data_IF_676701752288
#
_entry.id   IF_676701752288
#
_cell.length_a   1.000
_cell.length_b   1.000
_cell.length_c   1.000
_cell.angle_alpha   90.00
_cell.angle_beta   90.00
_cell.angle_gamma   90.00
#
_symmetry.space_group_name_H-M   'P 1'
#
loop_
_entity.id
_entity.type
_entity.pdbx_description
1 polymer ?
#
# COMPACT_ATOMS: atom_id res chain seq x y z
N UNK A 1 -0.60 22.51 26.46
CA UNK A 1 0.11 21.56 25.74
C UNK A 1 0.73 21.85 24.31
N UNK A 2 1.35 22.49 23.46
CA UNK A 2 1.18 22.45 22.02
C UNK A 2 2.13 21.33 21.27
N UNK A 3 2.53 20.40 21.94
CA UNK A 3 3.30 19.28 21.33
C UNK A 3 2.68 17.81 20.85
N UNK A 4 2.73 17.65 19.43
CA UNK A 4 1.97 16.30 19.18
C UNK A 4 3.07 15.22 18.62
N UNK A 5 2.94 14.43 20.14
CA UNK A 5 3.96 12.98 19.69
C UNK A 5 3.42 12.17 19.11
N UNK A 6 4.06 11.68 17.91
CA UNK A 6 4.37 10.72 16.54
C UNK A 6 5.04 9.60 16.73
N UNK A 7 4.28 8.06 16.76
CA UNK A 7 5.02 7.51 17.14
C UNK A 7 4.98 6.47 15.91
N UNK A 8 5.96 6.67 14.74
CA UNK A 8 5.95 6.17 13.35
C UNK A 8 6.71 5.11 13.25
N UNK A 9 6.51 4.41 14.05
CA UNK A 9 7.62 3.00 13.75
C UNK A 9 7.40 1.69 12.67
N UNK A 10 5.79 2.02 12.42
CA UNK A 10 5.44 0.75 11.67
C UNK A 10 4.72 1.94 10.43
N UNK A 11 5.26 3.10 9.90
CA UNK A 11 4.77 4.16 9.12
C UNK A 11 3.56 4.40 9.90
N UNK A 12 3.04 5.49 8.85
CA UNK A 12 1.64 6.19 9.09
C UNK A 12 0.94 6.59 7.41
N UNK A 13 -0.08 6.06 7.54
CA UNK A 13 -0.90 6.44 6.56
C UNK A 13 -1.43 7.74 6.35
N UNK A 14 -1.50 8.16 5.09
CA UNK A 14 -1.77 9.34 4.96
C UNK A 14 -3.27 10.41 5.40
N UNK A 15 -3.95 9.71 5.06
CA UNK A 15 -5.60 9.73 5.37
C UNK A 15 -5.62 9.41 6.84
N UNK A 16 -4.77 8.58 7.42
CA UNK A 16 -4.67 8.49 9.37
C UNK A 16 -4.59 9.83 9.95
N UNK A 17 -3.20 10.38 9.29
CA UNK A 17 -2.15 11.31 9.93
C UNK A 17 -3.28 12.25 9.50
N UNK A 18 -4.09 12.93 8.49
CA UNK A 18 -4.46 13.79 7.99
C UNK A 18 -6.30 14.04 9.05
N UNK A 19 -6.01 12.88 9.31
CA UNK A 19 -7.55 12.59 10.02
C UNK A 19 -7.57 13.44 12.11
N UNK A 20 -6.20 13.02 11.98
CA UNK A 20 -5.54 13.01 13.31
C UNK A 20 -4.93 14.56 13.74
N UNK A 21 -4.31 15.13 12.35
CA UNK A 21 -4.51 16.89 12.44
C UNK A 21 -5.66 17.53 12.40
N UNK A 22 -6.55 17.10 11.68
CA UNK A 22 -7.74 17.88 11.21
C UNK A 22 -9.06 17.41 12.37
N UNK A 23 -8.38 16.56 13.54
CA UNK A 23 -9.33 16.78 14.77
C UNK A 23 -8.72 17.79 16.08
N UNK A 24 -7.70 18.09 15.52
CA UNK A 24 -7.33 19.18 16.44
C UNK A 24 -7.32 20.53 16.11
N UNK A 25 -8.29 20.68 14.87
CA UNK A 25 -8.41 22.27 14.33
C UNK A 25 -10.08 22.59 15.27
N UNK A 26 -10.26 24.14 15.29
CA UNK A 26 -11.60 24.51 14.94
C UNK A 26 -12.26 24.10 13.92
N UNK A 27 -13.99 24.30 14.31
CA UNK A 27 -15.19 24.15 13.46
C UNK A 27 -15.12 25.27 12.09
N UNK A 28 -14.55 25.89 12.19
CA UNK A 28 -14.10 26.83 10.93
C UNK A 28 -12.88 26.85 10.69
N UNK A 29 -11.78 26.56 10.95
CA UNK A 29 -11.10 25.77 10.58
C UNK A 29 -10.88 24.63 9.35
N UNK A 30 -12.00 23.62 9.95
CA UNK A 30 -12.32 22.46 9.60
C UNK A 30 -13.16 22.91 8.17
N UNK A 31 -13.85 23.75 8.52
CA UNK A 31 -14.71 24.15 7.21
C UNK A 31 -13.56 24.69 6.24
N UNK A 32 -13.29 25.38 6.52
CA UNK A 32 -11.78 26.46 5.54
C UNK A 32 -11.18 25.13 5.16
N UNK A 33 -10.84 24.01 5.28
CA UNK A 33 -9.68 23.08 5.20
C UNK A 33 -9.87 21.88 4.16
N UNK A 34 -11.70 21.69 4.47
CA UNK A 34 -12.55 21.27 3.54
C UNK A 34 -12.43 21.45 2.37
N UNK A 35 -13.19 22.81 2.69
CA UNK A 35 -13.34 23.43 1.35
C UNK A 35 -11.71 23.86 0.24
N UNK A 36 -11.00 24.08 1.21
CA UNK A 36 -9.51 23.95 0.15
C UNK A 36 -9.27 23.25 -0.13
N UNK A 37 -9.27 21.55 0.14
CA UNK A 37 -8.75 20.27 0.17
C UNK A 37 -9.76 19.68 -1.11
N UNK A 38 -10.87 19.97 -1.00
CA UNK A 38 -12.17 19.43 -2.07
C UNK A 38 -12.00 20.80 -3.42
N UNK A 39 -11.34 21.95 -3.21
CA UNK A 39 -11.23 22.62 -4.16
C UNK A 39 -9.76 23.15 -4.87
N UNK A 40 -8.90 22.15 -4.84
CA UNK A 40 -7.64 21.85 -4.98
C UNK A 40 -7.41 21.85 -6.86
N UNK A 41 -8.40 21.63 -7.24
CA UNK A 41 -8.38 21.12 -9.01
C UNK A 41 -7.73 19.61 -9.32
N UNK A 42 -7.87 18.60 -8.43
CA UNK A 42 -7.32 17.59 -8.60
C UNK A 42 -8.98 16.75 -8.81
N UNK A 43 -8.36 16.58 -10.26
CA UNK A 43 -9.45 15.69 -11.10
C UNK A 43 -10.74 14.55 -10.24
N UNK A 44 -11.68 14.47 -10.30
CA UNK A 44 -12.58 13.20 -9.35
C UNK A 44 -12.03 12.99 -7.72
N UNK A 45 -11.27 13.88 -6.93
CA UNK A 45 -11.02 13.71 -5.88
C UNK A 45 -11.74 14.39 -4.86
N UNK A 46 -12.08 13.66 -3.91
CA UNK A 46 -12.82 13.94 -2.79
C UNK A 46 -12.71 13.22 -1.69
N UNK A 47 -12.45 14.67 -0.76
CA UNK A 47 -11.66 14.29 0.81
C UNK A 47 -13.42 14.66 1.35
N UNK A 48 -13.92 13.16 2.67
CA UNK A 48 -14.43 13.75 3.77
C UNK A 48 -14.44 13.14 4.70
N UNK A 49 -14.73 13.38 5.78
CA UNK A 49 -14.19 13.07 7.42
C UNK A 49 -15.32 12.31 7.68
N UNK A 50 -15.41 11.16 8.32
CA UNK A 50 -16.61 10.03 8.20
C UNK A 50 -16.43 9.67 9.84
N UNK A 51 -17.07 10.09 11.03
CA UNK A 51 -16.67 8.88 11.93
C UNK A 51 -16.43 7.71 12.21
N UNK A 52 -15.23 6.86 12.72
CA UNK A 52 -15.06 5.34 12.60
C UNK A 52 -15.12 5.23 14.09
N UNK A 53 -15.27 3.78 14.08
CA UNK A 53 -14.90 3.20 15.60
C UNK A 53 -14.40 1.58 15.18
N UNK A 54 -13.10 1.40 15.38
CA UNK A 54 -12.39 0.60 15.42
C UNK A 54 -11.96 0.00 16.69
N UNK A 55 -11.61 -1.53 16.99
CA UNK A 55 -11.93 -2.08 18.38
C UNK A 55 -12.09 -1.55 19.63
N UNK A 56 -13.65 -0.68 19.57
CA UNK A 56 -13.52 0.10 20.58
C UNK A 56 -13.58 1.59 20.56
N UNK A 57 -11.81 1.96 19.95
CA UNK A 57 -12.09 3.63 19.98
C UNK A 57 -12.30 3.97 18.83
N UNK A 58 -13.27 5.28 19.50
CA UNK A 58 -13.85 6.29 18.40
C UNK A 58 -12.44 7.35 17.79
N UNK A 59 -12.72 7.75 16.42
CA UNK A 59 -12.30 8.79 15.92
C UNK A 59 -12.64 9.22 14.73
N UNK A 60 -12.09 10.16 13.62
CA UNK A 60 -12.59 10.66 12.78
C UNK A 60 -11.51 9.49 11.32
N UNK A 61 -11.74 9.29 10.28
CA UNK A 61 -11.08 8.71 9.34
C UNK A 61 -11.64 9.48 7.96
N UNK A 62 -10.08 10.30 7.34
CA UNK A 62 -10.52 10.74 6.48
C UNK A 62 -10.88 9.89 5.01
N UNK A 63 -12.24 9.79 4.49
CA UNK A 63 -12.28 9.19 3.54
C UNK A 63 -11.61 10.16 2.17
N UNK A 64 -10.77 9.43 1.23
CA UNK A 64 -10.22 10.39 0.04
C UNK A 64 -10.54 9.26 -1.15
N UNK A 65 -11.11 9.62 -2.01
CA UNK A 65 -11.81 9.39 -3.09
C UNK A 65 -11.37 9.60 -4.40
N UNK A 66 -11.00 8.75 -5.22
CA UNK A 66 -10.78 9.28 -6.53
C UNK A 66 -11.84 8.68 -7.40
N UNK A 67 -12.71 9.80 -8.28
CA UNK A 67 -13.87 9.25 -8.87
C UNK A 67 -15.00 8.06 -8.38
N UNK A 68 -14.92 8.71 -6.85
CA UNK A 68 -15.54 8.05 -6.22
C UNK A 68 -15.38 6.45 -5.42
N UNK A 69 -13.92 6.27 -6.08
CA UNK A 69 -13.33 4.88 -5.20
C UNK A 69 -12.14 5.13 -4.58
N UNK A 70 -11.90 4.49 -3.23
CA UNK A 70 -10.70 4.93 -3.04
C UNK A 70 -9.46 3.71 -3.32
N UNK A 71 -8.37 4.34 -3.35
CA UNK A 71 -7.45 3.37 -4.19
C UNK A 71 -7.71 1.97 -3.16
N UNK A 72 -7.57 0.62 -3.08
CA UNK A 72 -7.55 -0.22 -2.86
C UNK A 72 -6.30 -1.68 -3.12
N UNK A 73 -5.20 -1.56 -2.58
CA UNK A 73 -4.32 -2.61 -2.94
C UNK A 73 -5.15 -3.45 -3.64
N UNK A 74 -4.34 -4.03 -5.16
CA UNK A 74 -4.51 -5.29 -6.14
C UNK A 74 -4.00 -6.21 -5.26
N UNK A 75 -5.15 -6.60 -4.29
CA UNK A 75 -4.80 -7.65 -4.13
C UNK A 75 -5.53 -8.58 -2.50
N UNK A 76 -6.35 -9.24 -3.19
CA UNK A 76 -7.51 -10.01 -2.16
C UNK A 76 -8.63 -10.05 -2.71
N UNK A 77 -8.82 -10.12 -4.06
CA UNK A 77 -9.42 -10.71 -5.30
C UNK A 77 -9.13 -12.51 -5.21
N UNK A 78 -9.29 -12.90 -3.93
CA UNK A 78 -8.84 -14.36 -3.73
C UNK A 78 -10.79 -14.49 -3.24
N UNK A 79 -11.72 -14.02 -4.65
CA UNK A 79 -12.86 -14.61 -4.74
C UNK A 79 -12.62 -16.18 -5.16
N UNK A 80 -11.60 -16.73 -4.82
CA UNK A 80 -10.96 -18.28 -5.46
C UNK A 80 -12.39 -19.47 -4.20
N UNK A 81 -12.98 -19.53 -5.25
CA UNK A 81 -14.06 -20.97 -5.44
C UNK A 81 -13.93 -22.04 -4.16
N UNK A 82 -14.29 -21.75 -2.88
CA UNK A 82 -14.42 -22.80 -2.00
C UNK A 82 -15.27 -23.99 -2.83
N UNK A 83 -14.46 -24.91 -3.62
CA UNK A 83 -15.12 -25.37 -4.51
C UNK A 83 -14.55 -27.12 -3.94
N UNK A 84 -14.92 -27.90 -3.87
CA UNK A 84 -14.23 -29.61 -3.62
C UNK A 84 -13.86 -30.05 -1.91
N UNK A 85 -14.58 -30.63 -1.00
CA UNK A 85 -14.50 -31.35 0.15
C UNK A 85 -13.96 -32.85 -0.44
N UNK A 86 -12.54 -32.69 0.22
CA UNK A 86 -11.81 -33.90 0.55
C UNK A 86 -11.95 -34.50 1.95
N UNK A 87 -13.21 -35.39 2.17
CA UNK A 87 -13.06 -35.69 3.57
C UNK A 87 -12.00 -36.98 3.77
N UNK A 88 -10.96 -36.78 4.04
CA UNK A 88 -10.60 -38.20 4.70
C UNK A 88 -10.28 -38.48 5.73
N UNK A 89 -11.46 -39.19 6.48
CA UNK A 89 -11.29 -40.19 7.50
C UNK A 89 -10.23 -40.74 7.81
N UNK A 90 -10.04 -40.64 9.54
CA UNK A 90 -8.72 -41.67 9.64
C UNK A 90 -9.27 -41.78 11.37
N UNK A 91 -9.68 -43.02 11.07
CA UNK A 91 -9.78 -43.73 12.54
C UNK A 91 -8.92 -44.52 12.72
N UNK A 92 -8.00 -44.43 13.84
CA UNK A 92 -6.80 -45.11 14.47
C UNK A 92 -6.23 -44.36 15.29
N UNK A 93 -6.44 -45.60 16.22
CA UNK A 93 -5.82 -45.80 18.04
C UNK A 93 -4.25 -46.09 17.96
N UNK A 94 -3.72 -46.15 18.70
CA UNK A 94 -2.69 -46.36 19.65
C UNK A 94 -1.07 -46.04 18.54
N UNK A 95 0.08 -45.38 18.99
CA UNK A 95 0.48 -45.97 20.65
C UNK A 95 1.84 -45.29 21.22
N UNK A 96 1.70 -45.06 22.32
CA UNK A 96 3.73 -45.05 22.65
C UNK A 96 4.75 -44.73 22.12
N UNK A 97 5.42 -43.99 22.88
CA UNK A 97 7.27 -43.59 23.25
C UNK A 97 8.12 -43.01 22.36
N UNK A 98 8.55 -42.34 23.39
CA UNK A 98 10.10 -41.82 23.21
C UNK A 98 10.77 -42.41 22.74
N UNK A 99 11.91 -42.07 21.77
CA UNK A 99 13.64 -42.20 21.94
C UNK A 99 14.41 -42.27 20.87
N UNK A 100 15.18 -41.75 20.63
CA UNK A 100 17.00 -41.72 20.62
C UNK A 100 17.38 -40.55 19.65
N UNK A 101 18.93 -40.31 20.25
CA UNK A 101 19.54 -39.38 19.47
C UNK A 101 20.62 -40.11 18.63
N UNK A 102 21.37 -39.28 17.74
CA UNK A 102 22.11 -39.92 16.46
C UNK A 102 23.13 -40.34 16.58
N UNK A 103 23.19 -41.31 15.26
CA UNK A 103 24.46 -42.13 15.25
C UNK A 103 24.28 -42.05 13.69
N UNK A 104 25.67 -41.66 13.60
CA UNK A 104 26.69 -42.00 12.12
C UNK A 104 26.91 -43.31 10.76
N UNK A 105 26.99 -42.77 9.79
CA UNK A 105 27.77 -43.59 8.58
C UNK A 105 27.09 -45.09 8.06
N UNK A 106 26.79 -45.06 6.81
CA UNK A 106 27.12 -45.66 5.97
C UNK A 106 26.08 -46.53 4.46
N UNK A 107 26.12 -45.78 3.26
CA UNK A 107 26.47 -46.23 2.34
C UNK A 107 25.38 -46.93 2.11
N UNK A 108 24.80 -46.59 0.83
CA UNK A 108 22.85 -47.48 -0.11
C UNK A 108 22.98 -46.92 -1.66
N UNK A 109 23.84 -46.98 -2.38
CA UNK A 109 23.53 -47.14 -3.94
C UNK A 109 21.98 -47.48 -3.89
N UNK A 110 21.47 -46.74 -4.75
CA UNK A 110 20.56 -46.81 -6.14
C UNK A 110 20.46 -45.38 -7.20
N UNK A 111 20.91 -46.23 -7.75
CA UNK A 111 21.18 -45.34 -9.28
C UNK A 111 19.55 -45.98 -9.77
N UNK A 112 18.72 -44.74 -10.74
CA UNK A 112 17.75 -45.00 -11.68
C UNK A 112 18.12 -43.63 -12.81
N UNK A 113 18.49 -43.90 -14.09
CA UNK A 113 18.91 -43.26 -15.17
C UNK A 113 17.88 -43.75 -16.13
N UNK A 114 17.14 -41.79 -16.46
CA UNK A 114 16.42 -42.12 -17.54
C UNK A 114 16.57 -40.63 -17.82
N UNK A 115 16.86 -40.18 -19.07
CA UNK A 115 16.94 -40.34 -20.41
C UNK A 115 15.54 -39.30 -20.94
N UNK A 116 15.99 -38.27 -21.94
CA UNK A 116 15.66 -37.35 -22.18
C UNK A 116 14.52 -37.59 -23.22
N UNK A 117 13.70 -36.56 -22.83
CA UNK A 117 12.88 -35.90 -24.12
C UNK A 117 11.82 -34.58 -23.82
N UNK A 118 12.04 -34.02 -24.31
CA UNK A 118 11.36 -32.44 -24.87
C UNK A 118 10.19 -32.07 -24.76
N UNK A 119 10.00 -30.65 -23.81
CA UNK A 119 9.12 -30.28 -23.76
C UNK A 119 8.69 -28.42 -23.78
N UNK A 120 9.27 -27.89 -25.24
CA UNK A 120 9.39 -26.78 -25.50
C UNK A 120 7.69 -26.25 -25.48
N UNK A 121 6.96 -25.99 -24.00
CA UNK A 121 6.12 -25.06 -24.02
C UNK A 121 6.74 -23.25 -24.11
N UNK A 122 6.40 -22.95 -25.38
CA UNK A 122 5.96 -21.57 -25.46
C UNK A 122 4.88 -21.59 -25.74
N UNK A 123 4.48 -20.20 -25.04
CA UNK A 123 3.04 -19.53 -24.84
C UNK A 123 2.55 -19.70 -23.54
N UNK A 124 2.40 -18.85 -22.49
CA UNK A 124 1.94 -17.59 -23.08
C UNK A 124 2.49 -16.26 -22.30
N UNK A 125 3.17 -15.35 -22.80
CA UNK A 125 2.64 -13.87 -22.57
C UNK A 125 1.56 -13.19 -22.21
N UNK A 126 1.12 -13.87 -21.23
CA UNK A 126 0.18 -12.78 -20.53
C UNK A 126 0.61 -11.45 -20.64
N UNK A 127 0.40 -11.01 -22.00
CA UNK A 127 -0.52 -9.55 -21.98
C UNK A 127 -1.76 -9.71 -21.49
N UNK A 128 -2.03 -9.75 -20.50
CA UNK A 128 -3.03 -9.19 -19.37
C UNK A 128 -2.93 -7.80 -19.60
N UNK A 129 -3.55 -7.09 -20.50
CA UNK A 129 -4.54 -5.48 -20.34
C UNK A 129 -4.53 -5.80 -18.74
N UNK A 130 -4.00 -5.61 -17.60
CA UNK A 130 -4.01 -4.97 -16.67
C UNK A 130 -4.74 -3.93 -16.33
N UNK A 131 -6.16 -3.75 -15.58
CA UNK A 131 -6.45 -2.61 -16.15
C UNK A 131 -5.44 -0.98 -15.11
N UNK A 132 -4.98 -0.60 -15.59
CA UNK A 132 -4.04 0.82 -15.67
C UNK A 132 -3.53 0.81 -13.99
N UNK A 133 -2.14 -0.06 -14.35
CA UNK A 133 -0.93 0.05 -13.34
C UNK A 133 -0.76 1.66 -13.60
N UNK A 134 -1.17 2.95 -12.71
CA UNK A 134 -1.28 4.19 -13.11
C UNK A 134 0.39 4.47 -12.51
N UNK A 135 1.42 3.98 -13.58
CA UNK A 135 2.99 4.68 -12.94
C UNK A 135 2.90 6.23 -13.21
N UNK A 136 3.34 6.71 -12.14
CA UNK A 136 3.31 8.34 -11.69
C UNK A 136 4.98 8.79 -12.02
N UNK A 137 5.46 9.46 -12.57
CA UNK A 137 6.91 9.87 -13.05
C UNK A 137 7.05 11.08 -11.57
N UNK A 138 7.94 10.69 -11.12
CA UNK A 138 8.40 11.85 -9.81
C UNK A 138 8.38 13.14 -9.92
N UNK A 139 8.57 13.50 -11.36
CA UNK A 139 8.55 14.97 -11.86
C UNK A 139 7.23 15.60 -12.26
N UNK A 140 6.25 14.60 -12.35
CA UNK A 140 4.48 14.64 -13.02
C UNK A 140 4.15 15.49 -12.00
N UNK A 141 4.50 14.07 -10.54
CA UNK A 141 4.14 14.66 -9.13
C UNK A 141 4.52 15.96 -8.91
N UNK A 142 5.66 16.39 -9.24
CA UNK A 142 6.16 17.94 -8.48
C UNK A 142 5.61 19.25 -9.13
N UNK A 143 5.25 18.39 -10.73
CA UNK A 143 4.32 19.85 -11.36
C UNK A 143 2.95 19.80 -11.11
N UNK A 144 2.31 18.65 -10.90
CA UNK A 144 0.74 18.79 -10.50
C UNK A 144 0.84 19.30 -8.76
N UNK A 145 1.91 19.41 -7.90
CA UNK A 145 1.82 19.62 -6.38
C UNK A 145 2.37 21.51 -6.81
N UNK A 146 3.11 22.07 -7.80
CA UNK A 146 3.43 22.73 -7.73
C UNK A 146 2.65 23.95 -8.44
N UNK A 147 0.96 23.15 -9.21
CA UNK A 147 -0.25 23.94 -9.66
C UNK A 147 -1.27 23.93 -9.17
N UNK A 148 -0.88 23.45 -7.27
CA UNK A 148 -1.90 23.13 -6.76
C UNK A 148 -2.18 24.88 -6.39
N UNK A 149 -3.65 25.19 -6.18
CA UNK A 149 -3.66 26.08 -5.05
C UNK A 149 -3.74 26.28 -3.77
N UNK A 150 -2.68 25.78 -3.59
CA UNK A 150 -2.26 25.80 -2.07
C UNK A 150 -1.03 26.95 -1.64
N UNK A 151 -1.13 27.59 -0.14
CA UNK A 151 0.33 28.32 0.24
C UNK A 151 1.64 27.42 -0.44
N UNK A 152 2.51 28.53 -0.79
CA UNK A 152 3.67 27.65 -1.08
C UNK A 152 4.39 27.28 -0.02
N UNK A 153 4.21 27.46 0.71
CA UNK A 153 4.60 26.66 2.25
C UNK A 153 4.53 25.25 2.15
N UNK A 154 3.27 24.75 2.15
CA UNK A 154 2.10 23.74 1.72
C UNK A 154 3.01 22.88 0.69
N UNK A 155 3.00 23.33 -0.65
CA UNK A 155 3.71 22.60 -1.74
C UNK A 155 5.16 22.75 -1.58
N UNK A 156 5.96 23.49 -0.63
CA UNK A 156 7.09 23.55 -0.97
C UNK A 156 7.63 22.24 0.33
N UNK A 157 6.41 21.96 1.10
CA UNK A 157 6.76 20.50 2.32
C UNK A 157 6.49 19.32 1.76
N UNK A 158 5.21 19.44 0.68
CA UNK A 158 4.73 18.28 -0.20
C UNK A 158 5.80 17.69 -1.27
N UNK A 159 6.75 18.49 -1.70
CA UNK A 159 7.42 18.41 -2.52
C UNK A 159 8.57 17.60 -1.72
N UNK A 160 9.37 18.10 -0.28
CA UNK A 160 10.17 17.98 -0.12
C UNK A 160 9.62 16.06 0.70
N UNK A 161 8.12 15.86 1.09
CA UNK A 161 7.63 14.81 1.10
C UNK A 161 8.40 13.41 -0.11
N UNK A 162 7.52 14.10 -1.33
CA UNK A 162 7.82 13.47 -2.32
C UNK A 162 9.20 13.19 -2.86
N UNK A 163 10.32 13.66 -2.46
CA UNK A 163 11.81 13.71 -2.65
C UNK A 163 12.41 12.74 -1.59
N UNK A 164 11.79 12.64 -0.14
CA UNK A 164 12.28 11.69 0.28
C UNK A 164 11.67 10.42 -0.31
N UNK A 165 10.20 10.15 -0.68
CA UNK A 165 9.54 8.99 -1.11
C UNK A 165 10.62 8.75 -2.19
N UNK A 166 10.59 9.53 -3.54
CA UNK A 166 11.51 8.69 -4.22
C UNK A 166 13.02 8.50 -3.77
N UNK A 167 14.17 9.17 -3.20
CA UNK A 167 14.92 8.82 -2.65
C UNK A 167 14.93 7.20 -1.95
N UNK A 168 13.97 7.03 -1.20
CA UNK A 168 13.55 5.64 -0.55
C UNK A 168 13.27 4.52 -1.37
N UNK A 169 12.26 5.08 -2.40
CA UNK A 169 12.50 4.25 -3.44
C UNK A 169 13.33 3.83 -4.68
N UNK A 170 14.22 4.50 -5.16
CA UNK A 170 15.35 4.26 -5.60
C UNK A 170 16.33 3.64 -4.41
N UNK A 171 16.52 3.96 -3.39
CA UNK A 171 17.21 2.59 -2.56
C UNK A 171 16.26 1.43 -2.56
N UNK A 172 15.36 0.89 -2.70
CA UNK A 172 14.66 -0.17 -2.35
C UNK A 172 14.83 -1.16 -3.87
N UNK A 173 14.70 0.02 -4.88
CA UNK A 173 14.60 -0.87 -5.93
C UNK A 173 16.08 -0.59 -6.42
N UNK A 174 17.29 0.11 -6.14
CA UNK A 174 18.79 -0.21 -6.76
C UNK A 174 18.76 0.51 -7.68
N UNK A 175 18.05 1.72 -8.20
CA UNK A 175 17.93 2.47 -9.47
C UNK A 175 18.80 4.02 -8.64
N UNK A 176 18.67 4.65 -9.91
CA UNK A 176 18.94 6.27 -10.40
C UNK A 176 17.45 7.20 -9.50
N UNK A 177 17.24 8.09 -8.84
CA UNK A 177 16.00 8.62 -8.60
C UNK A 177 15.28 9.02 -9.91
N UNK A 178 15.75 9.69 -10.54
CA UNK A 178 15.01 9.71 -11.97
C UNK A 178 14.43 8.81 -12.95
N UNK A 179 15.03 7.13 -12.50
CA UNK A 179 14.34 5.85 -12.87
C UNK A 179 13.08 5.18 -11.83
N UNK A 180 13.11 6.50 -11.04
CA UNK A 180 11.71 5.73 -9.78
C UNK A 180 10.26 5.97 -10.46
N UNK A 181 9.70 5.05 -10.34
CA UNK A 181 7.77 5.22 -10.89
C UNK A 181 7.50 4.77 -9.72
N UNK A 182 6.50 6.08 -9.25
CA UNK A 182 5.69 5.37 -8.12
C UNK A 182 4.58 4.79 -8.28
N UNK A 183 4.15 3.54 -8.00
CA UNK A 183 2.78 3.04 -8.28
C UNK A 183 1.73 3.47 -7.21
N UNK A 184 1.78 3.02 -5.40
CA UNK A 184 0.98 3.60 -5.33
C UNK A 184 0.81 5.08 -4.79
N UNK A 185 2.08 5.74 -4.45
CA UNK A 185 2.16 6.98 -3.91
C UNK A 185 2.20 8.16 -5.03
N UNK A 186 2.27 7.95 -6.19
CA UNK A 186 1.83 8.24 -7.22
C UNK A 186 -0.22 8.80 -7.52
N UNK A 187 -0.59 8.26 -6.81
CA UNK A 187 -1.99 8.10 -7.15
C UNK A 187 -2.34 9.63 -6.52
N UNK A 188 -3.65 10.04 -7.11
CA UNK A 188 -4.54 11.25 -6.42
C UNK A 188 -4.49 11.21 -5.27
N UNK A 189 -5.46 10.19 -4.43
CA UNK A 189 -5.49 10.49 -3.08
C UNK A 189 -4.20 10.35 -2.58
N UNK A 190 -2.88 9.69 -2.92
CA UNK A 190 -1.77 9.63 -2.36
C UNK A 190 -1.10 11.51 -1.79
N UNK A 191 -1.30 12.18 -3.25
CA UNK A 191 -0.95 13.80 -3.36
C UNK A 191 -2.24 14.26 -2.69
N UNK A 192 -3.20 14.11 -2.57
CA UNK A 192 -3.99 14.64 -1.97
C UNK A 192 -4.07 14.77 -0.44
N UNK A 193 -3.55 13.35 0.66
CA UNK A 193 -3.08 12.72 1.56
C UNK A 193 -1.79 13.73 1.97
N UNK A 194 -0.59 13.46 1.11
CA UNK A 194 0.58 14.37 1.81
C UNK A 194 0.15 15.96 1.48
N UNK A 195 -0.37 16.61 0.96
CA UNK A 195 -0.90 17.88 0.73
C UNK A 195 -1.91 18.36 1.99
N UNK A 196 -2.79 17.25 2.27
CA UNK A 196 -3.75 18.32 3.24
C UNK A 196 -2.70 17.61 4.72
N UNK A 197 -2.07 16.67 4.96
CA UNK A 197 -1.26 17.01 5.87
C UNK A 197 -0.15 18.17 6.70
N UNK A 198 0.22 18.15 5.26
CA UNK A 198 1.13 19.77 5.02
C UNK A 198 0.28 21.14 5.38
N UNK A 199 -0.76 21.63 5.42
CA UNK A 199 -1.48 22.48 5.23
C UNK A 199 -1.76 22.70 6.80
#
# INVERSE_FOLDING_TARGET
>A
MRTLYIECNMGAAGDMLMSALYELMDEKQKEEFLKRMNGLGLPGVSITPREAVTCGISGTHMEVTVYGAEEHEPGDDHAGLHGDHHGHDHAGLHGDHHGHEHGETLHGCHGHGHGEMHGDHHGQEHGGTHPGHHHADPLHIAELIAGLNLPEEVRSNAGQVYDAIAGAEAKAHGCPVEQVHFHEVGALDAVADVTGVCY
#
